data_IF_043825648458
#
_entry.id   IF_043825648458
#
_cell.length_a   1.000
_cell.length_b   1.000
_cell.length_c   1.000
_cell.angle_alpha   90.00
_cell.angle_beta   90.00
_cell.angle_gamma   90.00
#
_symmetry.space_group_name_H-M   'P 1'
#
loop_
_entity.id
_entity.type
_entity.pdbx_description
1 polymer ?
#
# COMPACT_ATOMS: atom_id res chain seq x y z
N UNK A 1 14.65 -15.14 -0.68
CA UNK A 1 13.24 -14.30 -1.41
C UNK A 1 13.41 -12.51 -1.66
N UNK A 2 12.99 -12.07 -2.62
CA UNK A 2 13.02 -10.35 -2.19
C UNK A 2 11.79 -10.08 -2.66
N UNK A 3 11.00 -9.03 -1.79
CA UNK A 3 10.07 -8.71 -1.64
C UNK A 3 10.03 -6.94 -1.53
N UNK A 4 9.16 -6.58 -2.43
CA UNK A 4 9.18 -5.48 -2.75
C UNK A 4 7.97 -4.40 -2.55
N UNK A 5 7.95 -3.58 -1.85
CA UNK A 5 6.51 -2.39 -1.71
C UNK A 5 7.32 -1.21 -1.71
N UNK A 6 6.17 -0.34 -2.18
CA UNK A 6 5.78 0.86 -2.03
C UNK A 6 4.83 1.03 -1.05
N UNK A 7 4.96 2.03 -0.26
CA UNK A 7 4.28 2.34 0.94
C UNK A 7 4.44 4.04 1.60
N UNK A 8 2.95 4.13 1.21
CA UNK A 8 3.08 5.58 1.40
C UNK A 8 2.76 6.06 2.65
N UNK A 9 1.76 5.09 4.06
CA UNK A 9 2.40 5.14 4.93
C UNK A 9 2.34 3.74 5.94
N UNK A 10 3.75 3.90 6.52
CA UNK A 10 4.17 2.90 6.98
C UNK A 10 3.23 2.95 8.25
N UNK A 11 3.47 1.81 8.66
CA UNK A 11 2.37 1.30 9.98
C UNK A 11 3.77 1.06 11.12
N UNK A 12 3.21 1.50 12.37
CA UNK A 12 4.40 1.14 13.67
C UNK A 12 4.69 -0.21 13.90
N UNK A 13 6.10 -0.11 14.73
CA UNK A 13 6.68 -1.35 14.97
C UNK A 13 5.71 -2.11 16.03
N UNK A 14 4.35 -1.55 16.70
CA UNK A 14 3.76 -1.90 17.41
C UNK A 14 2.40 -2.52 16.83
N UNK A 15 1.95 -1.93 15.34
CA UNK A 15 0.66 -2.28 14.77
C UNK A 15 1.29 -3.71 14.23
N UNK A 16 1.87 -3.80 13.76
CA UNK A 16 2.86 -4.68 12.78
C UNK A 16 2.55 -5.48 14.01
N UNK A 17 3.34 -5.71 15.32
CA UNK A 17 2.89 -6.78 16.19
C UNK A 17 1.62 -6.83 16.71
N UNK A 18 0.72 -6.31 16.78
CA UNK A 18 -0.86 -6.15 16.98
C UNK A 18 -1.77 -7.04 15.55
N UNK A 19 -0.88 -6.86 14.27
CA UNK A 19 -1.45 -7.69 13.15
C UNK A 19 -1.21 -8.81 13.09
N UNK A 20 0.13 -9.24 14.01
CA UNK A 20 0.28 -11.04 13.47
C UNK A 20 -0.24 -11.55 15.28
N UNK A 21 -1.10 -10.53 16.08
CA UNK A 21 -0.72 -11.46 17.64
C UNK A 21 -2.23 -12.54 17.22
N UNK A 22 -3.10 -12.45 16.16
CA UNK A 22 -4.37 -13.62 16.11
C UNK A 22 -4.26 -15.10 15.31
N UNK A 23 -2.75 -15.19 14.41
CA UNK A 23 -2.48 -16.11 14.01
C UNK A 23 -1.07 -16.21 14.44
N UNK A 24 -0.70 -17.37 15.40
CA UNK A 24 0.24 -18.46 16.00
C UNK A 24 1.38 -18.40 14.99
N UNK A 25 1.15 -18.73 13.86
CA UNK A 25 1.94 -18.83 12.47
C UNK A 25 2.88 -17.40 12.08
N UNK A 26 1.65 -16.44 12.29
CA UNK A 26 2.32 -14.91 11.81
C UNK A 26 3.00 -14.36 12.93
N UNK A 27 2.59 -14.72 14.01
CA UNK A 27 3.04 -14.26 15.47
C UNK A 27 4.78 -14.03 15.84
N UNK A 28 5.39 -14.92 15.17
CA UNK A 28 6.95 -14.93 15.46
C UNK A 28 7.44 -14.20 14.13
N UNK A 29 6.80 -14.25 13.20
CA UNK A 29 7.53 -13.59 11.69
C UNK A 29 7.00 -12.06 12.52
N UNK A 30 5.62 -11.49 12.67
CA UNK A 30 5.61 -10.40 13.00
C UNK A 30 6.45 -9.48 13.74
N UNK A 31 6.96 -10.08 14.95
CA UNK A 31 7.71 -9.96 15.95
C UNK A 31 9.38 -9.65 15.33
N UNK A 32 9.69 -10.40 14.44
CA UNK A 32 11.05 -10.41 13.91
C UNK A 32 10.70 -9.15 12.83
N UNK A 33 9.60 -9.55 12.09
CA UNK A 33 9.79 -7.94 11.45
C UNK A 33 9.57 -6.47 11.94
N UNK A 34 9.26 -6.37 13.63
CA UNK A 34 8.82 -5.25 14.27
C UNK A 34 10.22 -4.97 15.10
N UNK A 35 10.56 -5.97 15.20
CA UNK A 35 11.69 -5.66 16.41
C UNK A 35 13.55 -5.33 15.19
N UNK A 36 13.23 -5.49 14.00
CA UNK A 36 13.81 -4.92 13.15
C UNK A 36 12.95 -3.28 12.16
N UNK A 37 12.00 -3.24 12.52
CA UNK A 37 11.26 -2.06 12.23
C UNK A 37 12.12 -0.85 12.75
N UNK A 38 12.20 0.43 11.70
CA UNK A 38 12.73 1.75 12.59
C UNK A 38 11.51 1.77 13.48
N UNK A 39 11.98 3.19 14.54
CA UNK A 39 11.52 3.84 15.59
C UNK A 39 10.68 4.94 15.03
N UNK A 40 9.66 5.16 15.99
CA UNK A 40 8.09 6.31 15.33
C UNK A 40 9.28 7.55 14.87
N UNK A 41 10.34 7.86 15.74
CA UNK A 41 10.57 8.88 15.19
C UNK A 41 11.39 9.01 13.78
N UNK A 42 12.51 7.87 13.66
CA UNK A 42 12.75 7.67 12.40
C UNK A 42 11.83 7.51 11.52
N UNK A 43 10.75 7.01 11.52
CA UNK A 43 9.20 6.62 10.64
C UNK A 43 8.88 8.15 10.30
N UNK A 44 8.46 9.06 11.50
CA UNK A 44 8.19 10.59 11.37
C UNK A 44 9.07 11.35 10.58
N UNK A 45 10.91 11.23 10.87
CA UNK A 45 11.18 11.95 10.03
C UNK A 45 11.03 11.52 8.52
N UNK A 46 10.92 11.00 8.17
CA UNK A 46 10.39 10.50 6.74
C UNK A 46 8.98 10.71 6.54
N UNK A 47 8.00 11.39 7.29
CA UNK A 47 6.64 11.22 7.50
C UNK A 47 6.53 13.08 7.52
N UNK A 48 8.00 13.86 7.37
CA UNK A 48 7.77 15.11 7.57
C UNK A 48 7.06 16.09 6.50
N UNK A 49 6.44 15.41 5.58
CA UNK A 49 5.12 15.83 4.28
C UNK A 49 3.31 16.29 4.58
N UNK A 50 3.10 15.52 5.74
CA UNK A 50 2.05 15.56 5.48
C UNK A 50 1.40 15.18 7.04
N UNK A 51 1.92 15.48 7.94
CA UNK A 51 1.25 15.85 9.44
C UNK A 51 -0.01 15.87 9.78
N UNK A 52 -0.61 17.26 8.69
CA UNK A 52 -2.64 17.19 8.76
C UNK A 52 -2.97 16.70 7.86
N UNK A 53 -2.42 15.81 7.25
CA UNK A 53 -3.52 15.09 6.11
C UNK A 53 -3.18 13.53 6.23
N UNK A 54 -2.93 13.23 7.65
CA UNK A 54 -2.81 11.65 7.28
C UNK A 54 -4.09 11.07 8.01
N UNK A 55 -4.87 10.02 7.16
CA UNK A 55 -6.25 10.14 7.81
C UNK A 55 -6.23 9.30 9.03
N UNK A 56 -7.14 9.54 9.89
CA UNK A 56 -6.81 8.93 11.38
C UNK A 56 -6.77 7.45 11.09
N UNK A 57 -6.05 6.49 11.36
CA UNK A 57 -5.57 5.43 10.86
C UNK A 57 -6.73 4.25 12.22
N UNK A 58 -7.83 4.64 11.77
CA UNK A 58 -9.12 4.13 12.35
C UNK A 58 -9.53 2.68 11.82
N UNK A 59 -8.41 1.56 12.39
CA UNK A 59 -9.12 0.14 12.07
C UNK A 59 -10.19 0.05 12.68
N UNK A 60 -11.55 0.36 12.04
CA UNK A 60 -13.14 0.25 12.36
C UNK A 60 -13.11 -0.65 11.32
N UNK A 61 -13.86 -1.93 11.62
CA UNK A 61 -14.20 -3.14 10.91
C UNK A 61 -15.62 -2.24 10.19
N UNK A 62 -15.66 -2.10 8.69
CA UNK A 62 -17.28 -2.09 8.48
C UNK A 62 -18.44 -3.28 8.53
N UNK A 63 -18.99 -2.78 9.30
CA UNK A 63 -20.56 -3.60 9.63
C UNK A 63 -22.10 -2.96 9.89
N UNK A 64 -22.79 -2.42 8.17
CA UNK A 64 -23.68 -2.25 8.60
C UNK A 64 -25.10 -3.30 9.26
N UNK A 65 -25.93 -2.72 10.13
CA UNK A 65 -26.31 -1.69 9.98
C UNK A 65 -27.62 -1.62 11.39
N UNK A 66 -28.24 -0.50 11.74
CA UNK A 66 -29.33 0.00 11.81
C UNK A 66 -30.03 -1.12 13.39
N UNK A 67 -30.12 -0.64 14.90
CA UNK A 67 -31.11 -0.40 15.51
C UNK A 67 -31.24 1.16 16.22
N UNK A 68 -32.53 2.14 16.31
CA UNK A 68 -32.51 3.42 16.99
C UNK A 68 -32.30 3.43 18.49
N UNK A 69 -31.70 4.67 18.74
CA UNK A 69 -32.24 5.40 20.30
C UNK A 69 -31.44 6.68 20.17
N UNK A 70 -32.76 7.46 20.33
CA UNK A 70 -32.41 8.82 20.81
C UNK A 70 -31.85 9.38 21.66
N UNK A 71 -30.65 10.17 22.06
CA UNK A 71 -30.25 11.36 23.04
C UNK A 71 -29.30 12.55 22.37
N UNK A 72 -29.46 13.69 22.89
CA UNK A 72 -28.84 14.64 22.64
C UNK A 72 -27.55 15.25 24.04
N UNK A 73 -26.51 15.02 23.68
CA UNK A 73 -26.19 16.37 23.74
C UNK A 73 -24.98 17.13 23.18
N UNK A 74 -24.10 17.90 22.79
CA UNK A 74 -24.79 19.30 23.40
C UNK A 74 -24.14 20.30 21.90
N UNK A 75 -23.49 21.54 22.44
CA UNK A 75 -23.13 22.48 21.59
C UNK A 75 -21.49 23.36 21.88
N UNK A 76 -20.60 23.42 21.84
CA UNK A 76 -19.37 24.26 21.82
C UNK A 76 -19.00 24.72 20.81
N UNK A 77 -18.20 25.68 20.64
CA UNK A 77 -18.00 26.43 19.17
C UNK A 77 -16.55 26.24 18.63
N UNK A 78 -16.77 25.91 17.47
CA UNK A 78 -15.60 25.70 16.48
C UNK A 78 -14.85 27.23 16.53
N UNK A 79 -13.69 26.52 16.54
CA UNK A 79 -12.59 27.88 16.19
C UNK A 79 -12.62 28.13 14.47
N UNK A 80 -12.21 29.07 13.58
CA UNK A 80 -12.08 29.63 12.54
C UNK A 80 -11.04 29.16 11.86
N UNK A 81 -11.12 28.85 10.57
CA UNK A 81 -9.84 28.24 9.66
C UNK A 81 -9.02 29.27 8.89
N UNK A 82 -7.58 29.66 9.22
CA UNK A 82 -6.76 30.53 8.57
C UNK A 82 -5.41 29.68 8.31
N UNK A 83 -4.81 29.56 7.07
CA UNK A 83 -4.14 29.15 6.42
C UNK A 83 -4.20 27.85 6.18
N UNK A 84 -4.86 27.69 4.89
CA UNK A 84 -4.50 26.94 3.72
C UNK A 84 -2.84 26.86 3.21
N UNK A 85 -2.08 25.56 3.23
CA UNK A 85 -1.33 25.69 2.81
C UNK A 85 -0.92 25.57 1.04
N UNK A 86 0.50 26.51 0.90
CA UNK A 86 0.65 26.56 -0.77
C UNK A 86 1.04 25.40 -1.46
N UNK A 87 -0.05 24.85 -2.84
CA UNK A 87 0.08 23.74 -3.50
C UNK A 87 1.12 23.78 -4.57
N UNK A 88 1.84 24.86 -4.40
CA UNK A 88 3.47 24.66 -4.95
C UNK A 88 4.35 24.44 -4.27
N UNK A 89 4.14 24.02 -2.79
CA UNK A 89 5.34 24.08 -1.93
C UNK A 89 6.33 22.76 -2.07
N UNK A 90 7.02 22.81 -2.89
CA UNK A 90 8.12 21.57 -2.33
C UNK A 90 8.82 21.24 -1.39
N UNK A 91 8.37 20.73 -0.51
CA UNK A 91 8.81 19.81 0.57
C UNK A 91 10.14 18.87 0.20
N UNK A 92 11.28 19.51 -0.13
CA UNK A 92 12.52 18.68 -0.47
C UNK A 92 12.81 17.55 0.60
N UNK A 93 12.18 16.27 0.28
CA UNK A 93 12.47 15.06 1.39
C UNK A 93 14.21 14.67 1.01
N UNK A 94 14.68 14.24 2.14
CA UNK A 94 16.15 14.14 2.58
C UNK A 94 16.01 12.95 3.14
N UNK A 95 16.40 12.02 2.88
CA UNK A 95 16.71 10.69 3.63
C UNK A 95 15.70 9.77 3.81
N UNK A 96 15.52 8.35 3.27
CA UNK A 96 16.06 7.79 1.98
C UNK A 96 14.68 7.43 2.05
N UNK A 97 15.07 7.10 0.31
CA UNK A 97 13.33 6.67 -0.53
C UNK A 97 13.38 4.93 -0.41
N UNK A 98 14.00 4.47 0.11
CA UNK A 98 13.99 2.98 0.09
C UNK A 98 14.72 2.16 1.81
N UNK A 99 13.86 2.09 2.46
CA UNK A 99 14.63 1.04 3.57
C UNK A 99 14.51 -0.63 3.06
N UNK A 100 15.82 -1.28 2.96
CA UNK A 100 16.02 -2.89 2.90
C UNK A 100 16.13 -3.44 4.34
N UNK A 101 15.55 -4.26 4.74
CA UNK A 101 15.88 -5.35 5.40
C UNK A 101 16.10 -6.66 5.46
N UNK A 102 16.57 -7.36 5.90
CA UNK A 102 17.29 -9.04 5.82
C UNK A 102 17.16 -9.67 6.86
N UNK A 103 16.31 -11.07 6.39
CA UNK A 103 15.86 -11.69 7.53
C UNK A 103 16.58 -13.65 6.77
N UNK A 104 17.31 -13.73 7.33
CA UNK A 104 17.86 -15.43 7.66
C UNK A 104 16.69 -16.14 7.80
N UNK A 105 16.76 -17.58 6.97
CA UNK A 105 15.40 -18.53 7.29
C UNK A 105 16.17 -19.71 6.96
N UNK A 106 15.82 -21.33 7.47
CA UNK A 106 17.17 -22.19 7.01
C UNK A 106 16.28 -22.31 5.63
N UNK A 107 15.49 -21.94 5.06
CA UNK A 107 15.04 -22.04 3.56
C UNK A 107 15.52 -20.91 3.05
N UNK A 108 16.31 -20.45 3.40
CA UNK A 108 17.72 -18.79 2.56
C UNK A 108 16.59 -17.36 3.18
N UNK A 109 17.90 -16.42 2.95
CA UNK A 109 17.54 -14.93 2.95
C UNK A 109 16.06 -14.56 2.61
N UNK A 110 15.30 -14.18 3.18
CA UNK A 110 14.23 -12.92 2.52
C UNK A 110 14.41 -11.56 3.28
N UNK A 111 14.41 -11.10 1.58
CA UNK A 111 14.79 -9.09 1.93
C UNK A 111 13.97 -8.80 1.63
N UNK A 112 12.94 -7.73 2.08
CA UNK A 112 12.32 -6.66 2.19
C UNK A 112 12.76 -5.34 1.65
N UNK A 113 11.92 -4.93 0.78
CA UNK A 113 12.32 -3.32 0.62
C UNK A 113 11.38 -2.97 0.35
N UNK A 114 10.99 -1.27 1.32
CA UNK A 114 9.90 -0.30 0.80
C UNK A 114 10.40 0.75 0.26
N UNK A 115 9.72 0.86 -0.57
CA UNK A 115 9.80 2.22 -1.26
C UNK A 115 8.84 3.32 -1.04
N UNK A 116 9.48 4.06 0.13
CA UNK A 116 8.75 4.77 0.69
C UNK A 116 7.91 6.70 0.00
N UNK A 117 6.44 6.31 -0.09
CA UNK A 117 6.06 7.20 -0.67
C UNK A 117 5.23 6.77 -2.32
N UNK A 118 4.56 7.87 -2.74
CA UNK A 118 3.31 7.41 -3.24
C UNK A 118 3.67 6.40 -5.21
N UNK A 119 3.43 5.87 -4.67
CA UNK A 119 3.22 4.52 -5.52
C UNK A 119 3.60 4.77 -6.99
N UNK A 120 3.35 5.26 -7.74
CA UNK A 120 3.55 6.11 -9.02
C UNK A 120 4.79 6.70 -9.64
N UNK A 121 5.20 7.45 -8.61
CA UNK A 121 6.35 8.19 -8.50
C UNK A 121 7.91 7.43 -7.88
N UNK A 122 7.48 6.82 -7.01
CA UNK A 122 8.66 5.48 -6.04
C UNK A 122 8.82 4.47 -7.57
N UNK A 123 7.98 3.93 -8.05
CA UNK A 123 8.19 2.41 -8.95
C UNK A 123 8.67 3.65 -10.63
N UNK A 124 8.25 4.58 -10.59
CA UNK A 124 8.71 5.56 -12.33
C UNK A 124 10.64 5.78 -11.37
N UNK A 125 10.79 6.51 -10.47
CA UNK A 125 11.90 6.99 -9.54
C UNK A 125 12.84 5.33 -9.40
N UNK A 126 12.52 4.57 -9.79
CA UNK A 126 12.85 3.32 -9.40
C UNK A 126 13.77 3.07 -11.13
N UNK A 127 12.54 2.78 -11.99
CA UNK A 127 12.90 2.17 -13.13
C UNK A 127 13.87 3.23 -13.63
N UNK A 128 13.76 4.42 -13.82
CA UNK A 128 14.01 5.38 -14.18
C UNK A 128 16.00 6.12 -13.73
N UNK A 129 16.48 4.65 -12.49
CA UNK A 129 17.96 5.02 -12.11
C UNK A 129 18.39 3.26 -11.75
N UNK A 130 17.64 1.95 -12.12
CA UNK A 130 17.96 0.99 -11.70
C UNK A 130 17.67 0.14 -12.83
N UNK A 131 16.33 0.66 -13.75
CA UNK A 131 15.77 -0.33 -14.79
C UNK A 131 14.42 -1.14 -14.10
N UNK A 132 13.99 -1.99 -14.48
CA UNK A 132 12.97 -3.00 -13.97
C UNK A 132 13.63 -3.91 -12.83
N UNK A 133 12.32 -3.92 -11.87
CA UNK A 133 12.59 -5.14 -10.56
C UNK A 133 12.52 -6.23 -11.05
N UNK A 134 12.21 -6.39 -12.20
CA UNK A 134 12.17 -7.86 -12.96
C UNK A 134 10.94 -9.08 -11.72
N UNK A 135 10.04 -8.03 -11.59
CA UNK A 135 8.84 -8.90 -10.75
C UNK A 135 8.07 -9.86 -10.91
N UNK A 136 8.58 -11.34 -10.35
CA UNK A 136 7.72 -12.48 -10.94
C UNK A 136 6.49 -12.87 -9.97
N UNK A 137 5.78 -11.76 -9.34
CA UNK A 137 4.46 -12.06 -8.82
C UNK A 137 4.68 -10.31 -8.29
N UNK A 138 3.07 -9.91 -8.65
CA UNK A 138 2.33 -8.32 -8.40
C UNK A 138 1.05 -8.51 -7.27
N UNK A 139 0.90 -8.14 -5.79
CA UNK A 139 0.35 -8.21 -4.90
C UNK A 139 -0.24 -6.98 -5.52
N UNK A 140 -1.61 -6.27 -6.05
CA UNK A 140 -1.79 -5.00 -5.99
C UNK A 140 -3.17 -5.09 -5.01
N UNK A 141 -2.92 -4.19 -3.99
CA UNK A 141 -3.45 -4.31 -2.45
C UNK A 141 -3.22 -2.18 -1.91
N UNK A 142 -4.52 -2.38 -1.73
CA UNK A 142 -4.43 -0.36 -1.04
C UNK A 142 -6.10 -0.62 -0.74
N UNK A 143 -6.15 0.64 0.08
CA UNK A 143 -7.42 1.16 0.56
C UNK A 143 -8.64 1.03 -0.96
N UNK A 144 -9.63 0.94 -0.62
CA UNK A 144 -11.12 1.21 -1.49
C UNK A 144 -10.90 2.17 -2.68
N UNK A 145 -10.80 2.11 -4.22
CA UNK A 145 -10.59 3.00 -4.87
C UNK A 145 -11.48 3.87 -5.41
N UNK A 146 -12.43 3.94 -4.62
CA UNK A 146 -13.28 5.39 -4.21
C UNK A 146 -12.76 6.94 -3.29
N UNK A 147 -12.15 5.86 -2.30
CA UNK A 147 -11.07 6.35 -1.37
C UNK A 147 -9.66 6.50 -1.53
N UNK A 148 -9.15 5.85 -1.98
CA UNK A 148 -7.72 6.46 -2.81
C UNK A 148 -7.37 6.20 -4.29
N UNK A 149 -8.26 6.81 -5.21
CA UNK A 149 -8.44 7.19 -6.76
C UNK A 149 -7.15 6.65 -7.21
N UNK A 150 -5.78 7.59 -6.66
CA UNK A 150 -4.84 7.61 -7.30
C UNK A 150 -4.09 6.15 -7.28
N UNK A 151 -3.82 5.51 -6.24
CA UNK A 151 -3.08 4.37 -6.35
C UNK A 151 -3.80 3.39 -7.76
N UNK A 152 -5.16 3.83 -7.65
CA UNK A 152 -5.75 2.26 -8.77
C UNK A 152 -5.49 3.20 -10.36
N UNK A 153 -4.81 4.48 -10.70
CA UNK A 153 -4.98 4.90 -11.65
C UNK A 153 -4.34 4.14 -12.82
N UNK A 154 -4.44 4.29 -14.26
CA UNK A 154 -3.51 3.95 -15.13
C UNK A 154 -2.30 4.05 -15.17
N UNK A 155 -1.73 5.57 -14.52
CA UNK A 155 -0.45 5.37 -14.61
C UNK A 155 0.30 4.57 -13.41
N UNK A 156 -0.76 4.10 -12.45
CA UNK A 156 -0.06 3.39 -11.50
C UNK A 156 0.27 1.85 -11.72
N UNK A 157 -0.78 1.70 -12.82
CA UNK A 157 -1.26 0.35 -13.20
C UNK A 157 0.46 0.21 -14.85
N UNK A 158 0.80 1.40 -15.19
CA UNK A 158 1.76 1.34 -16.09
C UNK A 158 2.94 1.38 -15.25
N UNK A 159 3.14 1.95 -14.36
CA UNK A 159 4.31 1.68 -13.51
C UNK A 159 4.58 0.40 -13.25
N UNK A 160 3.77 -0.16 -12.52
CA UNK A 160 3.88 -1.21 -11.83
C UNK A 160 4.23 -2.19 -13.17
N UNK A 161 3.20 -2.37 -14.42
CA UNK A 161 3.77 -3.18 -15.58
C UNK A 161 5.05 -3.02 -15.75
N UNK A 162 5.93 -1.75 -15.97
CA UNK A 162 7.47 -1.32 -16.03
C UNK A 162 8.06 -2.73 -15.49
N UNK A 163 7.65 -2.79 -13.96
CA UNK A 163 8.57 -3.74 -13.38
C UNK A 163 7.94 -5.57 -13.99
N UNK A 164 7.03 -5.68 -14.14
CA UNK A 164 7.08 -7.19 -14.71
C UNK A 164 8.01 -7.30 -15.81
N UNK A 165 8.27 -8.74 -15.84
CA UNK A 165 8.83 -9.69 -16.96
C UNK A 165 8.12 -10.53 -17.21
N UNK A 166 7.97 -11.25 -18.77
CA UNK A 166 6.86 -12.00 -19.27
C UNK A 166 6.43 -12.87 -18.36
N UNK A 167 5.04 -12.72 -18.61
CA UNK A 167 4.37 -14.45 -17.74
C UNK A 167 4.09 -13.90 -16.27
N UNK A 168 4.41 -12.22 -15.89
CA UNK A 168 4.34 -11.65 -14.59
C UNK A 168 2.87 -12.29 -14.14
N UNK A 169 2.51 -12.57 -12.95
CA UNK A 169 1.45 -12.83 -12.13
C UNK A 169 0.99 -11.53 -11.55
N UNK A 170 -0.35 -11.06 -11.74
CA UNK A 170 -0.38 -10.12 -10.82
C UNK A 170 -2.52 -11.13 -10.11
N UNK A 171 -2.20 -10.08 -8.89
CA UNK A 171 -3.97 -10.55 -8.35
C UNK A 171 -4.10 -8.98 -7.06
N UNK A 172 -5.73 -8.91 -7.09
CA UNK A 172 -5.75 -7.63 -6.07
C UNK A 172 -7.42 -8.29 -5.81
N UNK A 173 -7.94 -8.05 -4.39
CA UNK A 173 -9.11 -8.33 -4.06
C UNK A 173 -10.36 -7.74 -5.13
N UNK A 174 -9.65 -6.41 -5.77
CA UNK A 174 -10.91 -5.16 -6.36
C UNK A 174 -11.39 -5.93 -7.57
N UNK A 175 -12.48 -5.23 -7.43
CA UNK A 175 -13.08 -5.98 -9.20
C UNK A 175 -13.69 -4.98 -9.47
N UNK A 176 -13.78 -3.78 -9.08
CA UNK A 176 -13.95 -2.17 -9.47
C UNK A 176 -13.77 -2.30 -11.20
N UNK A 177 -14.96 -1.64 -12.19
CA UNK A 177 -14.22 -1.91 -13.40
C UNK A 177 -13.21 -0.44 -13.60
N UNK A 178 -13.17 0.44 -13.11
CA UNK A 178 -12.23 1.34 -13.14
C UNK A 178 -10.78 0.42 -13.10
N UNK A 179 -10.66 -0.30 -11.85
CA UNK A 179 -8.91 -1.00 -11.33
C UNK A 179 -9.32 -1.60 -12.97
N UNK A 180 -10.24 -2.59 -13.46
CA UNK A 180 -10.11 -3.62 -14.69
C UNK A 180 -10.12 -2.55 -15.82
N UNK A 181 -10.41 -1.63 -15.87
CA UNK A 181 -10.09 -0.77 -17.36
C UNK A 181 -8.34 0.11 -17.41
N UNK A 182 -8.11 0.34 -15.89
CA UNK A 182 -6.69 0.46 -15.99
C UNK A 182 -5.46 -0.41 -15.91
N UNK A 183 -6.06 -1.22 -15.12
CA UNK A 183 -4.99 -2.85 -15.86
C UNK A 183 -5.07 -3.41 -17.01
N UNK A 184 -6.03 -3.34 -17.65
CA UNK A 184 -6.27 -3.48 -19.19
C UNK A 184 -5.66 -2.50 -20.09
N UNK A 185 -5.70 -0.91 -19.65
CA UNK A 185 -5.05 -0.45 -20.62
C UNK A 185 -3.55 -0.10 -20.35
N UNK A 186 -3.01 -0.78 -18.93
CA UNK A 186 -1.71 -0.99 -18.88
C UNK A 186 -0.84 -2.12 -19.62
N UNK A 187 -1.45 -2.96 -19.75
CA UNK A 187 -1.57 -4.29 -20.71
C UNK A 187 -0.96 -5.60 -19.93
N UNK A 188 -2.11 -5.48 -19.01
CA UNK A 188 -2.31 -6.78 -18.08
C UNK A 188 -3.84 -7.85 -18.95
N UNK A 189 -3.56 -9.14 -18.79
CA UNK A 189 -4.54 -10.11 -19.59
C UNK A 189 -5.81 -10.38 -18.10
N UNK A 190 -6.80 -10.13 -18.13
CA UNK A 190 -7.29 -10.28 -16.54
C UNK A 190 -8.30 -11.05 -17.04
N UNK A 191 -8.50 -11.92 -15.63
CA UNK A 191 -9.60 -12.65 -15.53
C UNK A 191 -10.14 -12.63 -14.21
N UNK A 192 -11.42 -12.55 -13.79
CA UNK A 192 -12.38 -12.81 -12.51
C UNK A 192 -12.04 -14.40 -11.81
N UNK A 193 -11.77 -14.29 -10.84
CA UNK A 193 -11.64 -15.54 -9.90
C UNK A 193 -12.29 -15.64 -8.39
N UNK A 194 -12.43 -16.96 -8.08
CA UNK A 194 -13.29 -16.60 -7.09
C UNK A 194 -12.89 -16.02 -5.72
N UNK A 195 -13.03 -14.70 -5.11
CA UNK A 195 -12.58 -14.42 -3.59
C UNK A 195 -12.29 -15.01 -2.39
N UNK A 196 -11.88 -14.48 -2.05
CA UNK A 196 -11.34 -14.89 -0.16
C UNK A 196 -12.52 -14.57 0.31
N UNK A 197 -13.97 -15.13 1.31
CA UNK A 197 -14.67 -14.60 2.18
C UNK A 197 -14.23 -13.78 3.01
N UNK A 198 -14.75 -12.26 3.08
CA UNK A 198 -16.46 -12.12 2.68
C UNK A 198 -16.19 -11.93 1.21
N UNK A 199 -15.48 -11.86 0.15
CA UNK A 199 -15.71 -11.05 -1.02
C UNK A 199 -16.26 -12.11 -1.79
N UNK A 200 -16.80 -12.38 -2.99
CA UNK A 200 -17.58 -13.21 -4.03
C UNK A 200 -16.54 -13.42 -4.90
N UNK A 201 -16.09 -12.21 -5.22
CA UNK A 201 -15.01 -12.95 -6.66
C UNK A 201 -13.43 -11.60 -6.36
N UNK A 202 -12.31 -12.02 -7.01
CA UNK A 202 -10.94 -11.27 -6.94
C UNK A 202 -10.66 -10.97 -8.34
N UNK A 203 -9.23 -10.14 -9.01
CA UNK A 203 -9.42 -9.98 -9.96
C UNK A 203 -7.50 -10.87 -9.85
N UNK A 204 -7.28 -11.55 -11.18
CA UNK A 204 -6.10 -11.84 -11.06
C UNK A 204 -5.26 -11.94 -12.74
N UNK A 205 -4.56 -11.84 -13.05
CA UNK A 205 -3.95 -11.71 -14.51
C UNK A 205 -2.89 -12.16 -14.40
N UNK A 206 -1.89 -11.53 -15.63
CA UNK A 206 -0.55 -12.02 -16.47
C UNK A 206 -0.64 -10.89 -16.96
N UNK A 207 1.21 -10.69 -16.49
CA UNK A 207 1.86 -9.80 -17.81
C UNK A 207 1.69 -10.59 -18.99
N UNK A 208 1.63 -10.10 -20.49
CA UNK A 208 1.71 -11.05 -21.62
C UNK A 208 3.54 -11.89 -21.68
N UNK A 209 3.15 -12.61 -22.11
CA UNK A 209 4.49 -13.32 -22.59
C UNK A 209 4.97 -12.20 -24.29
N UNK A 210 5.79 -12.09 -24.74
CA UNK A 210 6.03 -10.99 -25.30
C UNK A 210 5.41 -11.55 -26.81
N UNK A 211 5.22 -11.08 -27.54
CA UNK A 211 4.57 -11.83 -28.93
C UNK A 211 5.68 -11.63 -29.82
#
# INVERSE_FOLDING_TARGET
MRFVSTEAHPVSAHDIRRAGAGDPRLQPLAKRLADAWPDATTLAAWYSGNADDAPPCHTDAESETSAEGRATPERTPRPQTSGLPDPSATHGWKEPSCLTLRFDDPQGTVELQLLLGDAATRLEGWHARHGSLGADSVFLDGFDPKKNPAMWDVRTMQAVARHCRPGTRIATWCVARSVRDALTQAGFRLQKRPGLPPKRHCLAGEWPDTP
#
